data_IF_509635446701
#
_entry.id   IF_509635446701
#
_cell.length_a   1.000
_cell.length_b   1.000
_cell.length_c   1.000
_cell.angle_alpha   90.00
_cell.angle_beta   90.00
_cell.angle_gamma   90.00
#
_symmetry.space_group_name_H-M   'P 1'
#
loop_
_entity.id
_entity.type
_entity.pdbx_description
1 polymer ?
#
# COMPACT_ATOMS: atom_id res chain seq x y z
N UNK A 1 -14.06 -4.53 8.72
CA UNK A 1 -12.90 -4.56 7.76
C UNK A 1 -13.82 -4.91 6.47
N UNK A 2 -13.35 -4.36 5.25
CA UNK A 2 -14.67 -4.64 4.13
C UNK A 2 -13.46 -5.69 2.86
N UNK A 3 -13.43 -6.22 2.48
CA UNK A 3 -12.46 -7.10 1.48
C UNK A 3 -13.46 -7.26 -0.06
N UNK A 4 -12.43 -6.70 -0.88
CA UNK A 4 -12.42 -7.20 -2.39
C UNK A 4 -11.81 -8.62 -2.61
N UNK A 5 -12.57 -9.40 -3.17
CA UNK A 5 -11.75 -10.57 -3.54
C UNK A 5 -12.08 -10.68 -5.44
N UNK A 6 -10.65 -10.57 -6.32
CA UNK A 6 -10.52 -11.32 -7.54
C UNK A 6 -10.13 -12.68 -7.37
N UNK A 7 -10.53 -13.23 -8.68
CA UNK A 7 -10.16 -14.67 -8.76
C UNK A 7 -9.99 -14.47 -10.60
N UNK A 8 -8.67 -14.54 -10.74
CA UNK A 8 -8.53 -14.29 -12.44
C UNK A 8 -8.56 -15.50 -13.00
N UNK A 9 -9.10 -15.64 -13.82
CA UNK A 9 -9.44 -17.55 -14.39
C UNK A 9 -8.39 -17.90 -15.61
N UNK A 10 -7.20 -16.01 -15.78
CA UNK A 10 -5.80 -16.29 -16.65
C UNK A 10 -5.14 -16.05 -16.08
N UNK A 11 -3.42 -16.04 -16.43
CA UNK A 11 -2.59 -15.04 -16.04
C UNK A 11 -2.27 -13.68 -16.35
N UNK A 12 -1.92 -13.14 -14.91
CA UNK A 12 -2.23 -11.91 -14.76
C UNK A 12 -1.00 -11.25 -15.40
N UNK A 13 -0.78 -9.86 -16.46
CA UNK A 13 0.02 -9.11 -16.67
C UNK A 13 -0.10 -7.99 -16.02
N UNK A 14 1.11 -7.23 -15.19
CA UNK A 14 1.09 -5.97 -14.68
C UNK A 14 -0.41 -5.14 -15.37
N UNK A 15 -0.09 -5.18 -16.51
CA UNK A 15 -1.69 -4.11 -16.91
C UNK A 15 -2.85 -4.45 -16.42
N UNK A 16 -3.45 -6.00 -16.20
CA UNK A 16 -4.61 -6.08 -15.34
C UNK A 16 -4.03 -6.29 -14.28
N UNK A 17 -3.85 -6.36 -13.03
CA UNK A 17 -3.31 -5.53 -12.09
C UNK A 17 -3.41 -4.60 -11.59
N UNK A 18 -2.64 -3.02 -12.50
CA UNK A 18 -3.18 -1.44 -12.47
C UNK A 18 -4.45 -1.66 -12.94
N UNK A 19 -5.40 -2.48 -13.38
CA UNK A 19 -6.76 -1.92 -13.89
C UNK A 19 -7.35 -2.78 -12.48
N UNK A 20 -7.25 -3.49 -12.12
CA UNK A 20 -7.88 -3.83 -10.86
C UNK A 20 -7.88 -3.25 -9.50
N UNK A 21 -6.58 -2.55 -8.77
CA UNK A 21 -6.24 -1.62 -8.26
C UNK A 21 -6.99 -0.35 -8.30
N UNK A 22 -7.43 0.10 -9.70
CA UNK A 22 -7.25 1.27 -9.96
C UNK A 22 -9.05 1.45 -9.74
N UNK A 23 -9.98 0.53 -10.40
CA UNK A 23 -11.23 -0.06 -10.04
C UNK A 23 -11.50 0.16 -8.18
N UNK A 24 -10.96 -0.83 -7.53
CA UNK A 24 -11.00 -0.54 -6.37
C UNK A 24 -10.96 0.68 -5.13
N UNK A 25 -9.83 0.83 -5.57
CA UNK A 25 -9.52 2.96 -5.43
C UNK A 25 -10.86 3.51 -5.66
N UNK A 26 -11.12 3.68 -6.98
CA UNK A 26 -12.06 4.47 -7.15
C UNK A 26 -13.74 4.16 -6.98
N UNK A 27 -14.09 2.78 -6.65
CA UNK A 27 -14.92 2.21 -5.89
C UNK A 27 -15.01 2.48 -4.54
N UNK A 28 -13.70 2.50 -3.74
CA UNK A 28 -13.88 2.74 -2.39
C UNK A 28 -14.30 4.33 -2.12
N UNK A 29 -13.49 5.19 -2.68
CA UNK A 29 -13.11 6.79 -2.65
C UNK A 29 -14.86 6.99 -3.21
N UNK A 30 -15.91 6.50 -3.42
CA UNK A 30 -17.65 6.74 -3.99
C UNK A 30 -18.32 7.03 -2.29
N UNK A 31 -17.43 6.00 -1.49
CA UNK A 31 -18.21 6.05 0.14
C UNK A 31 -17.56 6.26 1.37
N UNK A 32 -16.05 6.33 0.99
CA UNK A 32 -14.67 6.41 1.94
C UNK A 32 -13.59 7.47 1.59
N UNK A 33 -13.29 8.15 2.37
CA UNK A 33 -12.16 8.81 2.06
C UNK A 33 -11.19 8.55 3.21
N UNK A 34 -11.20 8.37 4.35
CA UNK A 34 -9.89 8.28 5.11
C UNK A 34 -10.01 6.76 5.32
N UNK A 35 -8.69 5.40 5.00
CA UNK A 35 -9.01 4.55 4.69
C UNK A 35 -7.63 3.69 5.25
N UNK A 36 -7.57 2.67 5.91
CA UNK A 36 -6.29 2.09 6.16
C UNK A 36 -6.50 1.14 4.93
N UNK A 37 -5.91 0.42 3.94
CA UNK A 37 -5.51 -0.42 3.05
C UNK A 37 -4.94 -1.27 2.70
N UNK A 38 -4.66 -2.72 2.46
CA UNK A 38 -3.76 -3.46 2.56
C UNK A 38 -3.95 -4.24 0.91
N UNK A 39 -3.11 -4.95 0.27
CA UNK A 39 -3.44 -6.05 -0.69
C UNK A 39 -2.91 -7.29 -0.53
N UNK A 40 -3.28 -8.28 -0.98
CA UNK A 40 -2.30 -9.58 -1.07
C UNK A 40 -2.85 -9.83 -2.03
N UNK A 41 -2.01 -11.08 -2.65
CA UNK A 41 -1.97 -11.93 -3.71
C UNK A 41 -1.40 -13.17 -3.30
N UNK A 42 -2.35 -14.01 -3.41
CA UNK A 42 -1.82 -15.86 -3.40
C UNK A 42 -1.94 -16.16 -4.74
N UNK A 43 -0.11 -16.72 -4.90
CA UNK A 43 -0.05 -17.09 -6.34
C UNK A 43 1.11 -18.49 -5.86
N UNK A 44 0.97 -19.49 -6.66
CA UNK A 44 2.10 -20.86 -6.62
C UNK A 44 1.47 -20.99 -5.43
N UNK A 45 0.25 -21.13 -4.15
CA UNK A 45 -0.07 -21.75 -3.01
C UNK A 45 0.59 -21.08 -1.82
N UNK A 46 1.06 -19.66 -2.13
CA UNK A 46 2.10 -18.75 -1.11
C UNK A 46 1.60 -17.41 -1.28
N UNK A 47 1.13 -17.14 0.30
CA UNK A 47 0.63 -15.39 0.37
C UNK A 47 1.43 -14.57 0.61
N UNK A 48 1.60 -13.27 0.07
CA UNK A 48 2.20 -11.94 0.08
C UNK A 48 1.50 -10.67 0.10
N UNK A 49 1.73 -10.20 1.06
CA UNK A 49 1.03 -8.46 1.13
C UNK A 49 1.74 -7.75 -0.14
N UNK A 50 0.84 -7.12 -1.21
CA UNK A 50 2.12 -6.34 -1.98
C UNK A 50 1.73 -4.57 -1.28
N UNK A 51 1.60 -4.64 -0.38
CA UNK A 51 1.97 -3.14 0.72
C UNK A 51 1.70 -3.91 2.04
N UNK A 52 2.11 -3.02 2.90
CA UNK A 52 2.02 -3.46 4.82
C UNK A 52 0.64 -2.30 4.54
N UNK A 53 0.15 -2.35 5.62
CA UNK A 53 -1.15 -1.66 6.15
C UNK A 53 -0.84 0.04 5.94
N UNK A 54 -1.08 0.34 5.18
CA UNK A 54 -0.81 1.83 4.70
C UNK A 54 -2.55 2.62 5.12
N UNK A 55 -2.20 3.67 5.69
CA UNK A 55 -3.21 4.54 5.84
C UNK A 55 -3.07 6.15 4.80
N UNK A 56 -4.93 6.03 3.86
CA UNK A 56 -4.47 7.04 3.41
C UNK A 56 -5.75 7.79 2.97
N UNK A 57 -5.64 9.16 2.52
CA UNK A 57 -6.42 10.01 2.10
C UNK A 57 -6.89 9.35 0.70
N UNK A 58 -8.19 9.64 0.42
CA UNK A 58 -8.80 8.86 -0.97
C UNK A 58 -8.80 10.40 -1.96
N UNK A 59 -8.90 11.58 -1.12
CA UNK A 59 -8.87 12.92 -1.62
C UNK A 59 -7.42 13.07 -2.09
N UNK A 60 -6.38 12.85 -1.11
CA UNK A 60 -5.38 12.95 -1.72
C UNK A 60 -4.97 12.45 -3.25
N UNK A 61 -4.54 12.89 -4.26
CA UNK A 61 -4.12 12.38 -5.46
C UNK A 61 -2.64 12.23 -5.59
N UNK A 62 -1.69 13.16 -4.73
CA UNK A 62 -0.40 12.51 -4.27
C UNK A 62 -0.31 10.90 -3.84
N UNK A 63 -0.86 10.96 -2.28
CA UNK A 63 -0.94 9.92 -1.67
C UNK A 63 -1.73 8.58 -2.53
N UNK A 64 -2.69 8.57 -3.56
CA UNK A 64 -3.06 7.47 -4.13
C UNK A 64 -1.85 7.31 -4.99
N UNK A 65 -1.05 8.33 -6.29
CA UNK A 65 -0.37 8.09 -6.64
C UNK A 65 0.96 6.92 -6.10
N UNK A 66 1.45 7.50 -4.94
CA UNK A 66 2.43 7.01 -4.22
C UNK A 66 2.10 5.51 -3.77
N UNK A 67 0.54 5.19 -3.43
CA UNK A 67 0.38 4.12 -2.70
C UNK A 67 0.34 3.22 -4.23
N UNK A 68 -0.71 3.51 -5.66
CA UNK A 68 -0.71 2.93 -6.86
C UNK A 68 1.07 2.49 -7.19
N UNK A 69 1.75 3.48 -7.26
CA UNK A 69 3.16 2.96 -7.72
C UNK A 69 3.72 1.62 -6.78
N UNK A 70 3.94 2.21 -5.63
CA UNK A 70 4.43 1.09 -4.39
C UNK A 70 3.63 -0.43 -4.69
N UNK A 71 2.23 -0.48 -4.32
CA UNK A 71 1.77 -1.84 -4.53
C UNK A 71 2.16 -2.17 -6.35
N UNK A 72 1.89 -1.42 -7.63
CA UNK A 72 2.36 -1.56 -8.54
C UNK A 72 3.55 -2.32 -8.82
N UNK A 73 4.72 -1.76 -8.33
CA UNK A 73 6.05 -1.88 -8.73
C UNK A 73 6.70 -3.40 -7.43
N UNK A 74 5.85 -3.55 -6.33
CA UNK A 74 5.77 -4.91 -5.79
C UNK A 74 5.38 -6.11 -6.53
N UNK A 75 4.68 -5.87 -6.76
CA UNK A 75 3.66 -6.82 -7.98
C UNK A 75 4.36 -7.30 -8.95
N UNK A 76 5.21 -6.03 -9.45
CA UNK A 76 6.07 -6.26 -10.91
C UNK A 76 7.54 -7.33 -10.39
N UNK A 77 8.27 -7.14 -8.99
CA UNK A 77 8.77 -7.39 -8.27
C UNK A 77 8.35 -9.35 -8.63
N UNK A 78 7.21 -9.64 -7.79
CA UNK A 78 6.64 -11.06 -8.45
C UNK A 78 6.63 -11.62 -9.98
N UNK A 79 6.32 -11.08 -10.58
CA UNK A 79 6.82 -11.08 -12.11
C UNK A 79 8.47 -11.77 -12.32
N UNK A 80 8.89 -10.85 -11.71
CA UNK A 80 10.61 -11.46 -12.17
C UNK A 80 11.46 -11.25 -13.49
N UNK A 81 10.78 -10.41 -13.91
CA UNK A 81 11.11 -10.65 -15.77
C UNK A 81 10.20 -10.97 -16.78
N UNK A 82 9.22 -11.68 -15.74
CA UNK A 82 8.21 -12.53 -16.67
C UNK A 82 6.55 -11.66 -17.21
N UNK A 83 6.34 -11.89 -18.20
CA UNK A 83 5.04 -10.95 -19.03
C UNK A 83 3.93 -11.03 -18.04
N UNK A 84 3.92 -12.49 -17.16
CA UNK A 84 1.92 -12.15 -16.26
C UNK A 84 2.92 -13.57 -15.23
N UNK A 85 1.89 -13.11 -14.25
CA UNK A 85 2.10 -14.11 -13.02
C UNK A 85 0.97 -14.97 -13.47
N UNK A 86 0.50 -16.37 -12.80
CA UNK A 86 -0.63 -17.38 -12.51
C UNK A 86 -0.99 -16.87 -11.30
N UNK A 87 -2.22 -16.18 -11.01
CA UNK A 87 -2.77 -15.38 -9.56
C UNK A 87 -3.93 -16.52 -8.89
N UNK A 88 -4.07 -16.94 -7.99
CA UNK A 88 -4.82 -17.62 -7.51
C UNK A 88 -6.30 -16.84 -7.04
N UNK A 89 -5.16 -16.29 -6.13
CA UNK A 89 -6.67 -14.95 -5.66
C UNK A 89 -5.95 -13.50 -5.30
N UNK A 90 -6.61 -12.55 -5.95
CA UNK A 90 -6.43 -11.40 -5.53
C UNK A 90 -6.92 -10.79 -4.21
N UNK A 91 -6.72 -10.02 -3.06
CA UNK A 91 -7.46 -9.79 -2.46
C UNK A 91 -6.97 -7.86 -1.99
N UNK A 92 -8.09 -7.03 -1.99
CA UNK A 92 -8.14 -5.64 -1.37
C UNK A 92 -9.11 -5.53 0.17
N UNK A 93 -8.09 -5.25 0.90
CA UNK A 93 -8.67 -4.84 2.12
C UNK A 93 -8.77 -3.22 2.23
N UNK A 94 -10.03 -3.13 3.19
CA UNK A 94 -9.96 -1.79 3.76
C UNK A 94 -10.96 -1.06 5.07
N UNK A 95 -10.68 -0.62 5.27
CA UNK A 95 -11.12 -0.34 6.95
C UNK A 95 -11.30 1.27 7.32
N UNK A 96 -12.57 1.72 6.95
CA UNK A 96 -12.86 2.90 7.08
C UNK A 96 -11.99 3.72 8.54
N UNK A 97 -11.91 4.86 8.42
CA UNK A 97 -11.53 5.71 9.77
C UNK A 97 -11.77 7.04 9.76
N UNK A 98 -11.62 7.86 10.91
CA UNK A 98 -12.41 9.22 10.49
C UNK A 98 -10.87 9.96 10.23
N UNK A 99 -11.63 11.43 10.12
CA UNK A 99 -10.52 12.79 10.21
C UNK A 99 -9.83 12.64 10.99
N UNK A 100 -9.67 12.45 12.28
CA UNK A 100 -9.25 12.55 13.54
C UNK A 100 -8.03 11.52 13.75
N UNK A 101 -8.17 10.47 12.98
CA UNK A 101 -7.17 9.17 13.26
C UNK A 101 -6.53 9.29 12.09
N UNK A 102 -6.65 9.93 11.53
CA UNK A 102 -5.77 10.49 10.34
C UNK A 102 -5.07 11.19 10.09
N UNK A 103 -5.22 12.35 11.18
CA UNK A 103 -4.15 13.32 11.67
C UNK A 103 -3.46 13.05 13.01
N UNK A 104 -4.00 12.29 13.78
CA UNK A 104 -3.13 12.08 14.51
C UNK A 104 -1.59 10.94 13.80
N UNK A 105 -2.48 10.15 12.83
CA UNK A 105 -1.18 9.18 12.22
C UNK A 105 -0.32 10.08 11.70
N UNK A 106 -0.91 11.22 10.88
CA UNK A 106 0.09 12.22 10.28
C UNK A 106 1.03 12.91 11.48
N UNK A 107 0.88 13.35 12.22
CA UNK A 107 1.60 14.03 13.36
C UNK A 107 2.90 12.34 14.00
N UNK A 108 2.23 11.24 14.19
CA UNK A 108 3.00 10.20 14.58
C UNK A 108 4.08 10.09 13.48
N UNK A 109 3.44 9.86 12.27
CA UNK A 109 5.03 10.23 11.26
C UNK A 109 5.47 11.40 11.19
N UNK A 110 5.57 12.56 11.49
CA UNK A 110 6.58 13.31 11.25
C UNK A 110 6.95 13.59 13.09
N UNK A 111 6.78 12.88 14.19
CA UNK A 111 7.49 12.98 15.57
C UNK A 111 8.28 11.99 14.95
N UNK A 112 7.69 11.06 14.65
CA UNK A 112 9.21 9.38 14.41
C UNK A 112 9.75 10.23 13.62
N UNK A 113 9.84 10.24 12.44
CA UNK A 113 10.92 10.62 11.35
C UNK A 113 12.01 12.09 12.49
N UNK A 114 11.62 13.08 13.24
CA UNK A 114 12.29 13.57 14.11
C UNK A 114 12.85 13.00 15.44
N UNK A 115 12.57 12.07 15.44
CA UNK A 115 13.22 10.90 16.66
C UNK A 115 14.43 10.60 15.61
N UNK A 116 14.36 10.10 14.65
CA UNK A 116 14.92 9.40 14.09
C UNK A 116 16.60 10.80 13.54
N UNK A 117 15.88 11.91 13.19
CA UNK A 117 17.13 12.45 12.81
C UNK A 117 17.71 13.45 14.18
N UNK A 118 17.25 13.08 15.30
CA UNK A 118 17.59 13.40 16.69
C UNK A 118 18.59 12.88 16.89
N UNK A 119 18.23 11.08 16.80
CA UNK A 119 19.50 10.03 16.79
C UNK A 119 20.41 9.99 15.89
N UNK A 120 20.31 10.45 14.80
CA UNK A 120 21.45 10.60 13.71
C UNK A 120 22.79 11.80 14.18
N UNK A 121 22.11 12.81 15.06
CA UNK A 121 22.90 14.11 15.58
C UNK A 121 23.36 13.63 16.69
N UNK A 122 22.71 12.68 17.58
CA UNK A 122 23.55 12.53 18.82
C UNK A 122 24.49 11.62 18.58
N UNK A 123 25.12 10.72 17.82
CA UNK A 123 26.00 9.93 17.36
C UNK A 123 27.42 10.64 16.91
N UNK A 124 27.28 12.01 16.10
CA UNK A 124 28.02 12.36 15.73
C UNK A 124 28.81 13.13 17.11
N UNK A 125 28.76 13.56 17.55
CA UNK A 125 29.43 14.40 18.84
C UNK A 125 29.64 13.79 20.05
N UNK A 126 30.09 12.40 19.91
CA UNK A 126 30.63 11.65 20.75
C UNK A 126 32.58 10.99 19.71
N UNK A 127 33.10 11.69 18.88
CA UNK A 127 34.55 11.49 18.45
C UNK A 127 35.46 12.47 18.20
N UNK A 128 34.94 13.30 19.13
CA UNK A 128 36.35 14.16 19.93
C UNK A 128 36.43 14.73 21.03
N UNK A 129 37.06 13.57 21.96
CA UNK A 129 37.77 13.87 23.11
C UNK A 129 39.26 12.95 23.39
#
# INVERSE_FOLDING_TARGET
MKITTIKPNKEMPLVHFKIYLNSFLTQTRKTSQYVYIQVEILYNNSSIYLCNKVLIDLNNKKEIKTLKHLISDNFNDLLKGKPKLKVNKLRFYYIETTKNAYLKYLEELVSSDNLSIKMLNTQEDKKHK
#
